data_IF_671694182251
#
_entry.id   IF_671694182251
#
_cell.length_a   1.000
_cell.length_b   1.000
_cell.length_c   1.000
_cell.angle_alpha   90.00
_cell.angle_beta   90.00
_cell.angle_gamma   90.00
#
_symmetry.space_group_name_H-M   'P 1'
#
loop_
_entity.id
_entity.type
_entity.pdbx_description
1 polymer ?
#
# COMPACT_ATOMS: atom_id res chain seq x y z
N UNK A 1 6.84 -18.81 -45.11
CA UNK A 1 8.15 -18.23 -44.35
C UNK A 1 7.75 -16.42 -44.39
N UNK A 2 6.91 -16.21 -45.27
CA UNK A 2 6.82 -14.56 -45.17
C UNK A 2 5.50 -13.95 -43.58
N UNK A 3 4.83 -14.82 -43.46
CA UNK A 3 4.22 -14.79 -42.23
C UNK A 3 4.38 -14.42 -40.68
N UNK A 4 5.52 -15.54 -40.49
CA UNK A 4 6.44 -15.29 -39.17
C UNK A 4 7.31 -14.14 -39.07
N UNK A 5 7.75 -13.41 -40.35
CA UNK A 5 8.46 -12.41 -40.40
C UNK A 5 7.78 -10.87 -40.29
N UNK A 6 6.19 -11.06 -40.53
CA UNK A 6 5.59 -9.76 -40.19
C UNK A 6 4.76 -10.01 -38.91
N UNK A 7 4.65 -11.24 -38.12
CA UNK A 7 4.19 -11.11 -36.77
C UNK A 7 5.51 -11.11 -36.19
N UNK A 8 6.90 -11.08 -36.39
CA UNK A 8 8.18 -10.74 -35.65
C UNK A 8 8.20 -9.44 -35.74
N UNK A 9 7.90 -8.61 -36.68
CA UNK A 9 8.67 -7.61 -36.77
C UNK A 9 7.34 -6.31 -36.30
N UNK A 10 6.01 -7.13 -36.09
CA UNK A 10 5.04 -6.94 -35.14
C UNK A 10 5.07 -6.62 -34.14
N UNK A 11 6.20 -7.59 -33.30
CA UNK A 11 6.15 -7.77 -31.85
C UNK A 11 7.01 -7.19 -31.76
N UNK A 12 8.34 -6.75 -32.43
CA UNK A 12 9.54 -5.87 -32.34
C UNK A 12 8.91 -4.53 -32.09
N UNK A 13 7.64 -3.61 -32.82
CA UNK A 13 7.23 -3.04 -32.76
C UNK A 13 6.52 -2.59 -31.79
N UNK A 14 5.47 -3.28 -31.10
CA UNK A 14 5.18 -3.63 -29.82
C UNK A 14 5.72 -3.05 -28.94
N UNK A 15 6.92 -4.06 -28.83
CA UNK A 15 7.42 -4.34 -28.01
C UNK A 15 9.21 -2.75 -27.40
N UNK A 16 8.97 -2.17 -28.53
CA UNK A 16 9.49 -0.89 -28.91
C UNK A 16 8.52 0.37 -28.43
N UNK A 17 7.39 0.11 -28.67
CA UNK A 17 6.52 1.18 -28.22
C UNK A 17 5.98 1.14 -26.88
N UNK A 18 6.28 0.01 -26.23
CA UNK A 18 5.91 -0.73 -24.82
C UNK A 18 7.14 0.04 -24.01
N UNK A 19 8.56 -0.18 -23.99
CA UNK A 19 9.81 0.19 -23.64
C UNK A 19 9.63 1.48 -23.70
N UNK A 20 9.37 2.36 -25.23
CA UNK A 20 9.20 3.89 -25.40
C UNK A 20 8.19 4.78 -24.32
N UNK A 21 6.91 3.93 -24.01
CA UNK A 21 6.27 4.79 -23.21
C UNK A 21 6.74 4.46 -21.41
N UNK A 22 7.61 3.88 -20.99
CA UNK A 22 8.36 3.84 -20.17
C UNK A 22 8.79 5.41 -19.62
N UNK A 23 7.91 5.67 -18.61
CA UNK A 23 8.32 7.28 -18.38
C UNK A 23 10.33 7.36 -18.19
N UNK A 24 10.90 8.00 -18.41
CA UNK A 24 12.32 8.31 -18.66
C UNK A 24 12.36 8.40 -17.14
N UNK A 25 13.32 7.00 -16.61
CA UNK A 25 14.06 7.25 -15.69
C UNK A 25 15.04 8.49 -15.32
N UNK A 26 14.55 8.96 -13.77
CA UNK A 26 15.26 9.91 -14.16
C UNK A 26 16.44 10.20 -13.29
N UNK A 27 18.03 10.57 -13.32
CA UNK A 27 18.83 10.33 -12.69
C UNK A 27 18.47 10.70 -10.98
N UNK A 28 18.76 10.03 -9.94
CA UNK A 28 17.85 10.72 -8.48
C UNK A 28 19.46 11.87 -8.54
N UNK A 29 18.65 12.49 -7.35
CA UNK A 29 19.17 14.54 -6.92
C UNK A 29 20.74 13.77 -6.31
N UNK A 30 20.88 12.89 -5.19
CA UNK A 30 21.93 12.45 -4.95
C UNK A 30 23.02 12.20 -5.53
N UNK A 31 22.91 11.77 -6.86
CA UNK A 31 24.18 11.33 -8.01
C UNK A 31 23.77 12.47 -8.40
N UNK A 32 22.93 13.36 -8.64
CA UNK A 32 23.03 14.59 -9.28
C UNK A 32 24.45 15.13 -8.61
N UNK A 33 24.00 15.47 -7.56
CA UNK A 33 24.58 16.62 -6.83
C UNK A 33 26.24 16.27 -6.44
N UNK A 34 26.47 14.75 -6.33
CA UNK A 34 27.48 13.69 -6.11
C UNK A 34 28.55 14.35 -6.88
N UNK A 35 27.59 14.05 -8.33
CA UNK A 35 28.47 14.48 -9.90
C UNK A 35 29.16 16.29 -9.98
N UNK A 36 27.76 16.98 -9.08
CA UNK A 36 28.45 18.50 -9.48
C UNK A 36 29.34 18.81 -8.36
N UNK A 37 29.32 18.08 -7.33
CA UNK A 37 30.16 18.33 -6.12
C UNK A 37 32.01 17.73 -6.78
N UNK A 38 31.75 16.66 -7.47
CA UNK A 38 32.96 15.73 -7.98
C UNK A 38 33.58 15.09 -7.27
N UNK A 39 32.39 14.40 -6.56
CA UNK A 39 32.38 12.86 -5.79
C UNK A 39 31.61 11.87 -6.08
N UNK A 40 31.42 11.70 -7.29
CA UNK A 40 31.15 10.45 -8.06
C UNK A 40 32.32 10.16 -8.14
N UNK A 41 32.26 8.28 -8.27
CA UNK A 41 33.29 7.60 -9.03
C UNK A 41 33.05 7.70 -10.78
N UNK A 42 34.10 6.55 -11.51
CA UNK A 42 33.99 6.52 -12.81
C UNK A 42 33.08 6.08 -13.18
N UNK A 43 32.18 5.18 -12.42
CA UNK A 43 31.19 4.40 -13.31
C UNK A 43 29.60 5.83 -13.29
N UNK A 44 30.06 6.24 -11.83
CA UNK A 44 28.57 7.45 -11.90
C UNK A 44 28.89 8.24 -12.52
N UNK A 45 29.70 9.06 -12.59
CA UNK A 45 30.28 10.12 -13.70
C UNK A 45 29.80 9.80 -15.33
N UNK A 46 30.09 8.23 -15.88
CA UNK A 46 29.62 7.91 -17.09
C UNK A 46 28.27 7.90 -17.17
N UNK A 47 27.34 7.14 -16.28
CA UNK A 47 26.02 7.15 -16.45
C UNK A 47 25.44 8.80 -16.21
N UNK A 48 25.64 9.93 -15.84
CA UNK A 48 25.30 11.06 -15.24
C UNK A 48 25.42 11.36 -16.51
N UNK A 49 26.83 11.56 -17.55
CA UNK A 49 27.17 12.03 -18.81
C UNK A 49 26.08 11.15 -19.93
N UNK A 50 26.07 10.14 -19.39
CA UNK A 50 25.38 9.12 -20.76
C UNK A 50 23.86 9.86 -20.47
N UNK A 51 23.48 9.78 -20.08
CA UNK A 51 22.10 9.95 -19.07
C UNK A 51 21.49 11.52 -19.66
N UNK A 52 22.69 12.63 -19.11
CA UNK A 52 22.49 13.50 -19.42
C UNK A 52 21.99 14.42 -21.00
N UNK A 53 22.80 13.32 -21.79
CA UNK A 53 23.13 13.77 -23.41
C UNK A 53 21.54 13.13 -24.27
N UNK A 54 20.89 12.56 -22.98
CA UNK A 54 19.45 12.19 -23.51
C UNK A 54 18.56 12.98 -22.95
N UNK A 55 18.68 12.91 -21.55
CA UNK A 55 17.38 13.84 -20.98
C UNK A 55 17.70 15.00 -20.53
N UNK A 56 16.92 15.70 -21.81
CA UNK A 56 17.03 17.37 -21.55
C UNK A 56 16.69 17.82 -20.08
N UNK A 57 15.91 17.21 -19.43
CA UNK A 57 15.08 18.06 -18.08
C UNK A 57 16.61 17.36 -17.07
N UNK A 58 17.52 16.17 -16.76
CA UNK A 58 18.44 15.95 -16.13
C UNK A 58 19.88 16.85 -16.14
N UNK A 59 19.38 16.60 -17.56
CA UNK A 59 21.16 17.83 -18.11
C UNK A 59 20.80 19.45 -17.76
N UNK A 60 19.43 19.77 -17.98
CA UNK A 60 19.07 21.58 -17.34
C UNK A 60 19.34 21.21 -15.89
N UNK A 61 19.24 20.47 -15.33
CA UNK A 61 19.15 20.44 -13.70
C UNK A 61 20.57 20.13 -13.17
N UNK A 62 21.29 19.44 -13.87
CA UNK A 62 23.16 19.66 -13.94
C UNK A 62 23.44 20.61 -14.51
N UNK A 63 23.13 21.84 -14.81
CA UNK A 63 23.64 22.80 -15.83
C UNK A 63 23.30 23.94 -14.74
N UNK A 64 22.05 23.77 -14.17
CA UNK A 64 21.69 24.71 -13.09
C UNK A 64 22.21 24.57 -11.37
N UNK A 65 22.42 23.13 -10.71
CA UNK A 65 23.51 22.71 -9.92
C UNK A 65 25.09 23.78 -10.02
N UNK A 66 25.80 23.41 -11.29
CA UNK A 66 27.06 23.96 -11.62
C UNK A 66 27.03 25.50 -11.81
N UNK A 67 25.62 26.24 -12.40
CA UNK A 67 25.78 27.26 -12.13
C UNK A 67 25.80 28.66 -10.53
N UNK A 68 25.67 27.31 -9.85
CA UNK A 68 25.10 27.89 -8.50
C UNK A 68 26.76 27.37 -8.05
N UNK A 69 27.02 26.32 -7.84
CA UNK A 69 27.82 26.07 -7.21
C UNK A 69 29.00 26.81 -7.56
N UNK A 70 29.38 27.20 -8.92
CA UNK A 70 30.41 27.93 -9.20
C UNK A 70 30.17 29.54 -8.80
N UNK A 71 29.02 30.33 -8.71
CA UNK A 71 28.64 31.51 -8.07
C UNK A 71 28.48 31.40 -6.40
N UNK A 72 28.72 30.50 -5.56
CA UNK A 72 28.44 30.38 -4.61
C UNK A 72 30.58 30.37 -4.11
N UNK A 73 31.28 29.68 -5.18
CA UNK A 73 32.64 29.52 -5.08
C UNK A 73 33.49 30.79 -5.34
N UNK A 74 32.77 31.61 -5.90
CA UNK A 74 33.54 32.92 -6.47
C UNK A 74 33.01 33.93 -5.33
N UNK A 75 32.02 33.67 -4.36
CA UNK A 75 31.82 34.76 -2.98
C UNK A 75 32.86 34.44 -2.20
N UNK A 76 33.20 33.19 -1.97
CA UNK A 76 34.13 33.15 -0.67
C UNK A 76 35.71 33.47 -0.65
N UNK A 77 36.09 33.69 -1.72
CA UNK A 77 37.87 34.25 -1.46
C UNK A 77 37.66 35.89 -1.67
N UNK A 78 36.87 36.33 -0.75
CA UNK A 78 36.81 37.88 -0.36
C UNK A 78 36.69 37.95 1.20
N UNK A 79 37.31 37.40 2.15
CA UNK A 79 37.09 37.53 3.64
C UNK A 79 37.94 37.46 4.03
N UNK A 80 38.65 38.06 4.94
CA UNK A 80 40.68 38.27 5.40
C UNK A 80 39.83 37.17 6.64
N UNK A 81 41.05 36.38 6.82
CA UNK A 81 41.05 34.85 7.60
C UNK A 81 41.91 35.14 9.00
N UNK A 82 40.95 35.89 9.79
CA UNK A 82 42.00 35.82 11.14
C UNK A 82 40.87 36.25 12.48
N UNK A 83 39.95 36.89 12.53
CA UNK A 83 38.89 36.71 13.86
C UNK A 83 37.55 36.01 13.53
N UNK A 84 36.71 35.74 12.42
CA UNK A 84 35.68 35.26 11.83
C UNK A 84 35.45 34.03 12.29
N UNK A 85 36.89 32.92 12.41
CA UNK A 85 36.55 31.74 12.35
C UNK A 85 36.28 30.85 14.11
N UNK A 86 36.21 31.84 14.48
CA UNK A 86 35.82 31.09 16.52
C UNK A 86 34.44 31.85 16.38
N UNK A 87 33.90 32.69 16.24
CA UNK A 87 32.76 33.37 15.69
C UNK A 87 31.35 32.51 15.35
N UNK A 88 32.33 32.07 14.11
CA UNK A 88 31.42 31.17 12.73
C UNK A 88 31.29 30.28 13.25
N UNK A 89 32.11 29.49 14.03
CA UNK A 89 31.71 28.08 14.66
C UNK A 89 31.20 27.64 15.61
N UNK A 90 30.43 29.31 16.68
CA UNK A 90 29.95 28.98 17.93
C UNK A 90 28.80 29.30 17.01
N UNK A 91 28.15 30.02 16.07
CA UNK A 91 27.29 30.68 15.35
C UNK A 91 26.84 29.40 14.49
N UNK A 92 27.54 28.39 14.14
CA UNK A 92 27.59 27.38 13.37
C UNK A 92 26.84 26.21 14.18
N UNK A 93 27.32 25.76 15.02
CA UNK A 93 26.74 24.74 16.24
C UNK A 93 26.09 24.97 16.67
N UNK A 94 25.94 26.61 16.90
CA UNK A 94 23.99 27.01 17.61
C UNK A 94 23.18 27.00 16.20
N UNK A 95 23.27 27.59 15.23
CA UNK A 95 22.48 26.97 13.82
C UNK A 95 22.66 25.38 13.80
N UNK A 96 23.40 24.54 13.77
CA UNK A 96 23.08 23.46 13.96
C UNK A 96 22.25 22.35 14.76
N UNK A 97 22.64 23.24 16.14
CA UNK A 97 21.45 22.64 17.49
C UNK A 97 20.15 23.38 17.32
N UNK A 98 20.04 24.74 16.16
CA UNK A 98 18.51 25.04 16.49
C UNK A 98 17.98 24.69 15.12
N UNK A 99 18.61 24.45 14.06
CA UNK A 99 18.04 23.81 13.17
C UNK A 99 16.64 22.96 13.24
N UNK A 100 15.63 23.47 12.91
CA UNK A 100 14.28 22.37 12.99
C UNK A 100 14.93 21.16 12.29
N UNK A 101 14.96 20.23 12.40
CA UNK A 101 14.78 18.89 11.61
C UNK A 101 14.04 19.11 10.39
N UNK A 102 14.16 20.14 9.05
CA UNK A 102 13.55 20.01 8.18
C UNK A 102 12.47 18.91 8.23
N UNK A 103 11.54 19.22 8.44
CA UNK A 103 10.10 18.14 8.28
C UNK A 103 9.50 17.76 6.87
N UNK A 104 9.66 16.44 6.51
CA UNK A 104 9.33 15.98 5.36
C UNK A 104 7.52 16.07 4.66
N UNK A 105 6.60 15.83 6.54
CA UNK A 105 5.60 15.81 6.43
C UNK A 105 5.34 15.61 7.21
N UNK A 106 4.22 16.34 7.58
CA UNK A 106 3.16 16.39 8.87
C UNK A 106 2.13 16.32 8.91
N UNK A 107 1.23 15.39 9.55
CA UNK A 107 -0.06 15.05 9.90
C UNK A 107 -0.76 14.83 10.93
N UNK A 108 -2.26 15.23 11.19
CA UNK A 108 -2.34 14.94 12.54
C UNK A 108 -2.92 13.30 12.29
N UNK A 109 -2.64 12.95 13.19
CA UNK A 109 -3.41 11.21 13.68
C UNK A 109 -4.19 11.08 14.69
N UNK A 110 -5.34 11.45 15.14
CA UNK A 110 -6.30 11.76 16.00
C UNK A 110 -5.60 12.89 16.70
N UNK A 111 -5.31 12.72 18.05
CA UNK A 111 -4.85 13.27 18.81
C UNK A 111 -3.77 13.86 18.70
N UNK A 112 -2.76 13.28 17.88
CA UNK A 112 -1.38 14.01 17.75
C UNK A 112 -0.90 14.39 16.61
N UNK A 113 0.15 14.85 16.71
CA UNK A 113 0.71 15.56 15.53
C UNK A 113 1.82 14.84 15.25
N UNK A 114 1.72 13.88 13.87
CA UNK A 114 2.81 13.19 13.40
C UNK A 114 4.16 13.49 12.47
N UNK A 115 4.97 13.72 12.66
CA UNK A 115 6.22 14.58 11.78
C UNK A 115 7.20 13.74 11.05
N UNK A 116 7.70 13.42 10.43
CA UNK A 116 8.57 12.82 9.33
C UNK A 116 9.49 13.89 8.97
N UNK A 117 10.92 13.53 9.84
CA UNK A 117 12.23 14.78 9.66
C UNK A 117 12.45 14.25 8.84
N UNK A 118 13.58 14.73 7.96
CA UNK A 118 14.29 14.70 6.72
C UNK A 118 15.25 13.20 7.08
N UNK A 119 15.75 13.39 8.33
CA UNK A 119 16.68 12.30 9.05
C UNK A 119 16.15 10.79 8.89
N UNK A 120 14.42 10.89 8.47
CA UNK A 120 13.83 9.59 8.81
C UNK A 120 13.35 9.10 10.10
N UNK A 121 13.67 10.13 10.72
CA UNK A 121 12.72 10.05 12.55
C UNK A 121 11.95 10.06 12.80
N UNK A 122 10.56 9.78 13.06
CA UNK A 122 9.36 9.83 13.46
C UNK A 122 8.92 9.85 14.51
N UNK A 123 8.45 10.83 14.23
CA UNK A 123 8.17 12.19 15.95
C UNK A 123 6.70 12.22 15.84
N UNK A 124 5.68 12.21 17.52
CA UNK A 124 4.76 12.04 17.76
C UNK A 124 4.03 10.51 17.78
N UNK A 125 4.60 9.40 17.52
CA UNK A 125 4.02 8.49 17.84
C UNK A 125 4.80 7.84 18.87
N UNK A 126 3.99 6.85 19.37
CA UNK A 126 4.45 6.37 21.02
C UNK A 126 3.76 5.22 21.08
N UNK A 127 4.95 3.99 21.05
CA UNK A 127 4.52 2.51 21.44
C UNK A 127 4.45 1.68 20.46
N UNK A 128 5.15 2.43 19.66
CA UNK A 128 5.35 1.70 18.03
C UNK A 128 6.75 0.84 18.67
N UNK A 129 7.21 -0.43 17.85
CA UNK A 129 8.30 -1.16 17.69
C UNK A 129 9.21 -0.52 16.53
N UNK A 130 10.07 -0.88 16.59
CA UNK A 130 11.28 -0.33 15.71
C UNK A 130 10.72 -0.61 14.19
N UNK A 131 10.00 -1.89 14.21
CA UNK A 131 9.71 -2.30 12.51
C UNK A 131 8.22 -1.83 12.20
N UNK A 132 7.13 -1.50 12.92
CA UNK A 132 6.03 -0.57 12.83
C UNK A 132 6.22 0.99 12.24
N UNK A 133 7.69 1.27 13.40
CA UNK A 133 8.04 3.10 13.17
C UNK A 133 8.29 2.80 11.77
N UNK A 134 9.63 1.74 10.95
CA UNK A 134 9.97 1.42 9.80
C UNK A 134 8.95 1.45 8.91
N UNK A 135 8.13 0.50 8.51
CA UNK A 135 6.60 0.46 8.10
C UNK A 135 6.10 1.95 7.93
N UNK A 136 5.56 2.59 8.75
CA UNK A 136 5.16 3.72 8.66
C UNK A 136 6.01 5.16 8.25
N UNK A 137 7.27 5.20 7.94
CA UNK A 137 8.41 5.61 7.72
C UNK A 137 8.18 5.50 5.75
N UNK A 138 8.27 3.98 5.82
CA UNK A 138 8.08 3.84 4.30
C UNK A 138 7.38 4.33 3.25
N UNK A 139 6.15 4.06 4.58
CA UNK A 139 4.76 4.37 3.46
C UNK A 139 4.61 5.78 3.15
N UNK A 140 5.66 6.69 4.34
CA UNK A 140 4.95 8.19 4.56
C UNK A 140 6.49 8.79 3.27
N UNK A 141 7.44 7.83 3.19
CA UNK A 141 8.45 8.52 1.92
C UNK A 141 7.96 8.18 0.67
N UNK A 142 7.31 6.85 0.29
CA UNK A 142 7.40 6.02 -1.21
C UNK A 142 5.67 6.87 -0.94
N UNK A 143 5.33 7.31 -0.10
CA UNK A 143 3.45 7.62 -0.93
C UNK A 143 2.75 6.10 -1.43
N UNK A 144 3.11 5.11 -0.98
CA UNK A 144 2.65 4.25 -1.86
C UNK A 144 2.56 2.89 -0.33
N UNK A 145 1.83 1.73 -0.25
CA UNK A 145 1.90 0.69 0.28
C UNK A 145 2.22 -0.57 -0.36
N UNK A 146 2.52 -1.68 0.88
CA UNK A 146 3.14 -2.64 0.06
C UNK A 146 1.86 -3.73 0.56
N UNK A 147 1.09 -3.79 -0.45
CA UNK A 147 0.02 -4.81 -0.32
C UNK A 147 0.31 -6.51 -1.26
N UNK A 148 -0.11 -7.43 -0.43
CA UNK A 148 0.42 -8.41 -0.47
C UNK A 148 0.06 -9.52 -1.90
N UNK A 149 1.12 -9.95 -2.99
CA UNK A 149 0.00 -10.09 -4.27
C UNK A 149 -1.46 -10.99 -3.89
N UNK A 150 -1.23 -12.19 -2.60
CA UNK A 150 -2.28 -12.72 -2.34
C UNK A 150 -3.43 -12.09 -2.09
N UNK A 151 -3.55 -10.90 -1.77
CA UNK A 151 -4.76 -9.80 -1.04
C UNK A 151 -5.29 -9.83 -2.33
N UNK A 152 -4.64 -8.93 -3.28
CA UNK A 152 -4.86 -8.54 -4.79
C UNK A 152 -5.82 -9.55 -5.41
N UNK A 153 -4.97 -11.13 -5.66
CA UNK A 153 -5.86 -11.99 -6.30
C UNK A 153 -6.38 -12.50 -5.47
N UNK A 154 -6.85 -12.12 -4.57
CA UNK A 154 -8.04 -12.63 -3.62
C UNK A 154 -9.35 -11.89 -4.25
N UNK A 155 -8.37 -10.33 -3.59
CA UNK A 155 -9.63 -9.41 -4.48
C UNK A 155 -10.60 -9.62 -5.58
N UNK A 156 -9.58 -9.73 -6.80
CA UNK A 156 -9.48 -10.04 -8.52
C UNK A 156 -10.95 -11.00 -8.59
N UNK A 157 -10.51 -12.09 -7.63
CA UNK A 157 -11.54 -13.68 -7.50
C UNK A 157 -13.02 -12.71 -6.92
N UNK A 158 -13.05 -11.88 -5.95
CA UNK A 158 -14.16 -11.68 -5.40
C UNK A 158 -14.63 -10.73 -6.31
N UNK A 159 -13.88 -9.67 -6.67
CA UNK A 159 -14.39 -8.86 -7.82
C UNK A 159 -15.28 -9.42 -8.97
N UNK A 160 -14.66 -10.49 -9.67
CA UNK A 160 -15.03 -11.14 -10.84
C UNK A 160 -16.27 -12.50 -10.43
N UNK A 161 -16.68 -12.70 -9.04
CA UNK A 161 -17.70 -13.29 -8.61
C UNK A 161 -18.82 -12.12 -8.59
N UNK A 162 -18.85 -11.07 -7.85
CA UNK A 162 -19.43 -10.09 -8.00
C UNK A 162 -20.64 -9.77 -9.51
N UNK A 163 -19.58 -9.76 -9.89
CA UNK A 163 -19.79 -8.99 -11.62
C UNK A 163 -20.79 -10.15 -12.36
N UNK A 164 -20.81 -11.98 -11.52
CA UNK A 164 -21.45 -12.80 -12.23
C UNK A 164 -22.83 -12.39 -11.76
N UNK A 165 -23.57 -12.03 -11.10
CA UNK A 165 -25.12 -11.67 -10.34
C UNK A 165 -25.23 -10.30 -10.29
N UNK A 166 -24.88 -9.88 -11.51
CA UNK A 166 -25.79 -8.32 -12.12
C UNK A 166 -27.04 -8.54 -12.71
N UNK A 167 -27.80 -9.58 -12.35
CA UNK A 167 -29.45 -9.89 -12.64
C UNK A 167 -30.11 -9.72 -11.40
N UNK A 168 -31.60 -9.05 -12.06
CA UNK A 168 -32.91 -9.20 -10.87
C UNK A 168 -32.45 -10.25 -10.29
N UNK A 169 -32.68 -10.09 -9.06
CA UNK A 169 -33.34 -11.23 -7.98
C UNK A 169 -32.76 -12.50 -7.79
N UNK A 170 -31.06 -12.34 -7.74
CA UNK A 170 -29.99 -13.50 -7.40
C UNK A 170 -29.94 -13.83 -5.95
N UNK A 171 -29.93 -14.71 -5.85
CA UNK A 171 -29.68 -15.30 -4.55
C UNK A 171 -28.09 -15.37 -4.62
N UNK A 172 -27.33 -14.43 -3.64
CA UNK A 172 -26.06 -14.46 -3.93
C UNK A 172 -25.26 -14.16 -2.56
N UNK A 173 -24.00 -14.47 -2.13
CA UNK A 173 -23.10 -14.41 -1.24
C UNK A 173 -23.07 -13.02 -1.16
N UNK A 174 -22.84 -12.19 0.33
CA UNK A 174 -22.20 -11.16 0.11
C UNK A 174 -20.96 -10.70 1.14
N UNK A 175 -20.84 -11.98 1.89
CA UNK A 175 -19.70 -11.63 3.26
C UNK A 175 -19.19 -13.36 4.05
N UNK A 176 -18.12 -13.20 3.84
CA UNK A 176 -16.40 -12.70 3.35
C UNK A 176 -16.28 -12.94 2.22
N UNK A 177 -16.13 -11.97 1.25
CA UNK A 177 -15.55 -12.43 -0.43
C UNK A 177 -14.49 -11.96 -0.99
N UNK A 178 -13.58 -12.40 -1.33
CA UNK A 178 -12.32 -11.51 -2.35
C UNK A 178 -11.49 -10.48 -1.16
N UNK A 179 -11.42 -11.36 0.17
CA UNK A 179 -10.45 -10.15 1.71
C UNK A 179 -10.45 -11.52 2.32
N UNK A 180 -9.29 -10.95 2.99
CA UNK A 180 -8.44 -10.89 4.05
C UNK A 180 -9.49 -10.35 5.01
N UNK A 181 -9.64 -10.95 6.03
CA UNK A 181 -10.83 -11.14 7.42
C UNK A 181 -9.49 -11.01 8.95
N UNK A 182 -9.96 -10.57 9.86
CA UNK A 182 -8.73 -10.30 10.63
C UNK A 182 -9.44 -11.35 11.99
N UNK A 183 -11.13 -11.31 12.07
CA UNK A 183 -11.62 -12.62 13.00
C UNK A 183 -11.43 -13.70 12.34
N UNK A 184 -10.85 -14.64 13.25
CA UNK A 184 -10.86 -16.33 12.87
C UNK A 184 -12.07 -17.00 13.02
N UNK A 185 -13.51 -16.28 13.54
CA UNK A 185 -14.80 -16.67 13.86
C UNK A 185 -15.31 -15.71 12.19
N UNK A 186 -15.47 -15.97 11.39
CA UNK A 186 -16.11 -15.07 10.35
C UNK A 186 -17.38 -15.39 10.13
N UNK A 187 -18.22 -13.73 9.91
CA UNK A 187 -19.69 -14.09 10.05
C UNK A 187 -19.90 -14.00 8.20
N UNK A 188 -20.87 -15.10 7.68
CA UNK A 188 -21.02 -15.06 6.54
C UNK A 188 -22.74 -14.35 6.42
N UNK A 189 -22.63 -13.88 5.33
CA UNK A 189 -24.13 -13.10 5.01
C UNK A 189 -24.50 -13.17 3.77
N UNK A 190 -25.73 -13.22 2.88
CA UNK A 190 -26.12 -13.39 1.57
C UNK A 190 -27.90 -12.92 1.87
N UNK A 191 -27.81 -12.63 0.42
CA UNK A 191 -29.44 -11.95 0.25
C UNK A 191 -30.10 -13.22 0.41
N UNK A 192 -31.46 -12.65 0.69
CA UNK A 192 -32.46 -13.19 1.62
C UNK A 192 -33.64 -13.99 0.37
N UNK A 193 -34.18 -15.07 -0.04
CA UNK A 193 -34.94 -15.78 -0.62
C UNK A 193 -35.98 -16.22 0.29
N UNK A 194 -37.06 -15.37 -0.09
CA UNK A 194 -38.64 -15.53 0.72
C UNK A 194 -38.76 -16.85 1.04
N UNK A 195 -39.16 -17.12 1.84
CA UNK A 195 -39.66 -18.33 2.60
C UNK A 195 -38.82 -19.79 2.30
N UNK A 196 -37.47 -19.07 2.56
CA UNK A 196 -36.22 -20.41 2.66
C UNK A 196 -35.69 -20.10 3.83
N UNK A 197 -34.94 -21.35 3.99
CA UNK A 197 -34.34 -21.81 5.12
C UNK A 197 -32.36 -21.80 4.64
N UNK A 198 -31.82 -22.09 4.93
CA UNK A 198 -30.42 -21.72 4.70
C UNK A 198 -29.77 -22.59 5.75
N UNK A 199 -28.67 -22.97 4.58
CA UNK A 199 -27.22 -23.96 5.33
C UNK A 199 -25.78 -23.52 4.61
N UNK A 200 -24.98 -23.14 5.27
CA UNK A 200 -23.81 -22.83 5.14
C UNK A 200 -22.47 -23.74 5.45
N UNK A 201 -21.62 -24.11 4.27
CA UNK A 201 -20.68 -24.59 4.35
C UNK A 201 -19.55 -24.32 3.69
N UNK A 202 -18.46 -24.44 4.66
CA UNK A 202 -17.33 -23.82 4.56
C UNK A 202 -16.14 -24.91 4.08
N UNK A 203 -15.23 -24.59 3.44
CA UNK A 203 -14.56 -25.46 2.87
C UNK A 203 -13.14 -25.10 2.97
N UNK A 204 -11.83 -25.66 3.48
CA UNK A 204 -10.54 -25.26 2.67
C UNK A 204 -10.17 -25.47 1.47
N UNK A 205 -9.21 -24.87 0.98
CA UNK A 205 -8.91 -24.51 -0.87
C UNK A 205 -8.44 -25.66 -1.27
N UNK A 206 -8.71 -26.95 -0.58
CA UNK A 206 -8.53 -28.28 -1.13
C UNK A 206 -9.88 -28.88 -1.36
N UNK A 207 -11.08 -28.34 -0.81
CA UNK A 207 -12.56 -28.68 -0.92
C UNK A 207 -12.71 -29.77 0.59
N UNK A 208 -11.99 -29.39 1.50
CA UNK A 208 -11.78 -30.08 2.53
C UNK A 208 -13.45 -29.90 3.45
N UNK A 209 -14.47 -30.18 3.77
CA UNK A 209 -15.21 -29.17 4.83
C UNK A 209 -14.34 -29.09 6.17
N UNK A 210 -14.96 -27.94 6.12
CA UNK A 210 -14.80 -27.55 7.92
C UNK A 210 -15.18 -26.68 8.35
N UNK A 211 -16.33 -26.27 8.06
CA UNK A 211 -17.82 -26.24 9.29
C UNK A 211 -18.70 -25.59 8.30
N UNK A 212 -20.05 -26.16 8.81
CA UNK A 212 -21.04 -26.32 8.64
C UNK A 212 -22.57 -25.90 9.55
N UNK A 213 -23.37 -24.68 9.15
CA UNK A 213 -23.93 -24.10 10.26
C UNK A 213 -25.18 -25.16 10.05
N UNK A 214 -25.78 -26.07 9.87
CA UNK A 214 -26.88 -26.90 9.70
C UNK A 214 -27.72 -25.86 9.25
N UNK A 215 -29.11 -26.13 9.33
CA UNK A 215 -30.26 -25.15 9.16
C UNK A 215 -30.59 -23.71 9.76
N UNK A 216 -30.75 -22.57 9.28
CA UNK A 216 -30.58 -21.55 9.47
C UNK A 216 -31.65 -20.66 9.14
N UNK A 217 -32.74 -20.27 9.97
CA UNK A 217 -33.68 -19.29 9.76
C UNK A 217 -33.52 -17.78 9.38
N UNK A 218 -32.57 -17.15 9.13
CA UNK A 218 -31.83 -16.11 8.99
C UNK A 218 -30.96 -16.23 8.04
N UNK A 219 -30.27 -14.79 7.31
CA UNK A 219 -29.11 -14.61 6.08
C UNK A 219 -27.90 -14.40 6.58
N UNK A 220 -27.58 -14.52 7.99
CA UNK A 220 -26.08 -13.85 8.81
C UNK A 220 -25.65 -15.39 9.52
N UNK A 221 -24.94 -16.04 9.41
CA UNK A 221 -24.05 -16.76 10.29
C UNK A 221 -23.00 -16.59 10.72
N UNK A 222 -22.53 -16.66 11.85
CA UNK A 222 -21.27 -16.39 12.42
C UNK A 222 -20.49 -18.45 13.03
N UNK A 223 -19.35 -18.53 12.32
CA UNK A 223 -18.91 -19.62 12.43
C UNK A 223 -18.23 -19.77 14.08
N UNK A 224 -19.21 -20.86 15.02
CA UNK A 224 -18.79 -21.47 16.39
C UNK A 224 -17.53 -21.25 16.82
N UNK A 225 -16.61 -21.74 15.76
CA UNK A 225 -15.37 -22.66 16.71
C UNK A 225 -14.36 -21.38 15.26
N UNK A 226 -13.27 -21.39 15.99
CA UNK A 226 -12.01 -20.37 14.78
C UNK A 226 -11.75 -21.27 13.97
N UNK A 227 -11.45 -21.09 12.63
CA UNK A 227 -10.82 -21.24 11.47
C UNK A 227 -9.73 -20.88 11.13
N UNK A 228 -8.52 -21.79 11.29
CA UNK A 228 -7.75 -21.81 11.24
C UNK A 228 -7.08 -20.44 10.76
N UNK A 229 -5.88 -19.81 11.33
CA UNK A 229 -4.84 -18.14 10.24
C UNK A 229 -4.31 -18.71 9.62
N UNK A 230 -4.12 -17.84 8.90
CA UNK A 230 -3.11 -17.96 7.57
C UNK A 230 -3.67 -19.36 5.93
N UNK A 231 -4.58 -19.46 6.10
CA UNK A 231 -5.19 -20.01 5.41
C UNK A 231 -6.42 -18.97 4.75
N UNK A 232 -6.85 -20.13 3.40
CA UNK A 232 -7.54 -19.58 2.39
C UNK A 232 -8.87 -20.36 2.76
N UNK A 233 -10.44 -20.26 2.14
CA UNK A 233 -11.47 -20.91 2.41
C UNK A 233 -12.13 -20.55 1.57
N UNK A 234 -13.21 -21.38 1.09
CA UNK A 234 -14.14 -21.33 0.02
C UNK A 234 -15.47 -21.97 0.34
N UNK A 235 -16.50 -20.85 0.80
CA UNK A 235 -17.61 -21.24 1.18
C UNK A 235 -18.99 -20.94 0.36
N UNK A 236 -20.29 -21.72 0.49
CA UNK A 236 -21.32 -21.52 -0.74
C UNK A 236 -22.34 -21.69 1.10
N UNK A 237 -23.63 -21.23 0.51
CA UNK A 237 -25.18 -21.32 0.52
C UNK A 237 -26.02 -21.96 0.06
N UNK A 238 -26.76 -22.27 0.80
CA UNK A 238 -27.72 -23.22 0.05
C UNK A 238 -29.25 -22.91 0.62
N UNK A 239 -29.55 -22.43 -0.37
CA UNK A 239 -31.37 -21.90 0.25
C UNK A 239 -32.27 -23.14 -0.01
N UNK A 240 -32.91 -23.18 0.80
CA UNK A 240 -34.10 -24.87 0.91
C UNK A 240 -35.33 -24.34 0.95
N UNK A 241 -36.52 -24.55 0.20
CA UNK A 241 -37.75 -23.86 0.20
C UNK A 241 -38.30 -24.75 -0.74
N UNK A 242 -39.60 -25.35 0.26
CA UNK A 242 -41.00 -26.23 -0.48
C UNK A 242 -40.12 -27.50 -1.11
N UNK A 243 -38.90 -28.55 -0.52
CA UNK A 243 -37.86 -28.69 -1.22
C UNK A 243 -37.08 -29.06 -2.10
N UNK A 244 -37.37 -28.05 -2.84
CA UNK A 244 -36.14 -27.72 -3.22
C UNK A 244 -34.61 -26.87 -2.97
N UNK A 245 -33.91 -27.14 -3.21
CA UNK A 245 -32.43 -26.90 -2.96
C UNK A 245 -31.81 -25.69 -4.12
N UNK A 246 -31.53 -24.63 -3.63
CA UNK A 246 -30.50 -23.45 -4.47
C UNK A 246 -29.13 -23.30 -4.07
N UNK A 247 -28.00 -23.49 -4.65
CA UNK A 247 -26.86 -23.58 -3.73
C UNK A 247 -26.28 -22.21 -4.41
N UNK A 248 -25.35 -21.39 -3.89
CA UNK A 248 -24.80 -20.40 -4.19
C UNK A 248 -23.76 -19.93 -3.67
N UNK A 249 -22.32 -19.73 -4.49
CA UNK A 249 -22.10 -18.99 -5.76
C UNK A 249 -22.48 -20.87 -6.60
N UNK A 250 -22.91 -21.33 -7.56
CA UNK A 250 -22.78 -22.44 -8.20
C UNK A 250 -22.66 -22.20 -9.91
N UNK A 251 -21.53 -23.36 -10.25
CA UNK A 251 -21.12 -23.50 -11.22
C UNK A 251 -22.63 -23.23 -12.87
N UNK A 252 -21.22 -22.02 -13.49
CA UNK A 252 -20.01 -22.03 -13.68
C UNK A 252 -19.38 -20.20 -12.87
N UNK A 253 -20.49 -19.53 -12.00
CA UNK A 253 -19.87 -19.04 -11.27
C UNK A 253 -18.41 -19.07 -10.52
N UNK A 254 -17.77 -17.71 -9.94
CA UNK A 254 -16.46 -18.56 -9.53
C UNK A 254 -16.90 -18.63 -7.76
N UNK A 255 -15.94 -19.30 -6.94
CA UNK A 255 -16.42 -19.62 -5.60
C UNK A 255 -15.89 -18.33 -5.04
N UNK A 256 -16.68 -18.46 -3.59
CA UNK A 256 -17.01 -17.54 -2.37
C UNK A 256 -15.77 -17.76 -1.90
N UNK A 257 -14.53 -17.09 -2.44
CA UNK A 257 -13.36 -17.16 -1.69
C UNK A 257 -13.17 -16.21 -0.44
N UNK A 258 -12.29 -16.33 0.71
CA UNK A 258 -11.45 -15.30 1.68
C UNK A 258 -10.64 -15.93 1.87
N UNK A 259 -9.72 -15.38 3.08
CA UNK A 259 -8.58 -16.06 3.82
C UNK A 259 -8.54 -15.05 5.38
N UNK A 260 -8.33 -16.18 6.12
CA UNK A 260 -7.97 -15.83 7.57
C UNK A 260 -6.79 -14.60 7.66
N UNK A 261 -6.15 -13.90 8.53
CA UNK A 261 -5.53 -13.21 8.56
C UNK A 261 -4.53 -13.96 9.02
N UNK A 262 -3.03 -14.22 8.79
CA UNK A 262 -1.93 -14.95 9.84
C UNK A 262 -1.76 -15.04 11.33
N UNK A 263 -1.55 -15.55 11.91
CA UNK A 263 -1.05 -15.40 13.68
C UNK A 263 -0.43 -14.06 13.73
N UNK A 264 0.96 -14.22 13.15
CA UNK A 264 1.99 -12.76 13.68
C UNK A 264 1.65 -11.77 13.21
N UNK A 265 0.66 -11.01 11.86
CA UNK A 265 0.08 -10.16 11.57
C UNK A 265 -1.22 -9.78 12.49
N UNK A 266 -2.37 -10.47 12.94
CA UNK A 266 -3.22 -10.40 13.50
C UNK A 266 -2.57 -10.01 15.14
N UNK A 267 -1.80 -10.56 15.64
CA UNK A 267 -1.09 -10.00 16.83
C UNK A 267 -0.48 -8.56 16.47
N UNK A 268 0.12 -8.32 15.93
CA UNK A 268 1.00 -6.96 15.42
C UNK A 268 -0.02 -6.17 15.32
N UNK A 269 -1.35 -6.62 14.96
CA UNK A 269 -2.40 -5.44 14.84
C UNK A 269 -3.29 -5.88 15.83
N UNK A 270 -3.33 -6.41 16.84
CA UNK A 270 -4.03 -6.38 18.39
C UNK A 270 -3.27 -5.70 18.79
N UNK A 271 -2.15 -5.58 18.93
CA UNK A 271 -1.06 -4.43 19.98
C UNK A 271 -1.10 -3.25 19.13
N UNK A 272 -1.13 -2.90 18.33
CA UNK A 272 -1.33 -1.61 17.38
C UNK A 272 -2.72 -0.91 17.99
N UNK A 273 -3.66 -1.52 18.37
CA UNK A 273 -5.40 -1.39 18.24
C UNK A 273 -4.92 -0.89 19.87
N UNK A 274 -4.02 -1.20 20.74
CA UNK A 274 -4.11 -0.89 22.54
C UNK A 274 -3.20 0.02 21.93
N UNK A 275 -2.76 0.57 21.47
CA UNK A 275 -1.93 1.44 21.68
C UNK A 275 -2.95 3.48 21.91
N UNK A 276 -2.99 4.07 22.86
CA UNK A 276 -3.59 4.67 23.21
C UNK A 276 -3.40 6.54 22.78
N UNK A 277 -3.39 7.33 22.38
CA UNK A 277 -4.60 7.17 21.79
C UNK A 277 -4.38 6.10 20.06
N UNK A 278 -5.25 6.32 19.83
CA UNK A 278 -5.42 4.70 18.72
C UNK A 278 -4.44 5.58 17.30
N UNK A 279 -3.93 4.97 16.60
CA UNK A 279 -3.35 6.24 15.65
C UNK A 279 -3.50 5.23 14.19
N UNK A 280 -4.21 5.87 13.47
CA UNK A 280 -4.83 5.59 12.47
C UNK A 280 -3.99 5.39 10.85
N UNK A 281 -2.73 5.69 11.04
CA UNK A 281 -1.80 5.46 10.09
C UNK A 281 -1.08 4.90 10.41
N UNK A 282 -0.78 3.91 11.75
CA UNK A 282 0.37 2.71 12.00
C UNK A 282 -1.11 1.85 11.72
N UNK A 283 -1.47 1.96 12.04
CA UNK A 283 -3.55 0.61 11.77
C UNK A 283 -3.22 0.59 10.05
N UNK A 284 -3.41 1.85 9.51
CA UNK A 284 -3.89 1.53 8.12
C UNK A 284 -2.93 1.20 7.53
N UNK A 285 -1.71 1.53 7.81
CA UNK A 285 -0.40 0.76 6.68
C UNK A 285 -0.35 -0.76 7.63
N UNK A 286 -0.22 -0.81 8.78
CA UNK A 286 -0.58 -2.55 9.01
C UNK A 286 -1.45 -3.43 8.51
N UNK A 287 -2.35 -3.05 8.54
CA UNK A 287 -3.66 -3.53 7.66
C UNK A 287 -3.80 -3.80 6.21
N UNK A 288 -2.72 -2.39 5.80
CA UNK A 288 -2.71 -2.46 4.42
C UNK A 288 -1.27 -3.65 3.90
N UNK A 289 -0.35 -3.62 4.46
CA UNK A 289 0.64 -4.90 4.58
C UNK A 289 -0.12 -6.26 4.72
N UNK A 290 -0.89 -6.34 5.86
CA UNK A 290 -1.08 -7.47 5.94
C UNK A 290 -2.48 -8.12 4.80
N UNK A 291 -2.61 -7.45 3.81
CA UNK A 291 -4.07 -7.68 2.80
C UNK A 291 -5.14 -7.49 3.21
N UNK A 292 -5.76 -6.09 4.56
CA UNK A 292 -6.45 -6.61 4.81
C UNK A 292 -7.56 -5.02 4.55
N UNK A 293 -7.63 -5.03 3.82
CA UNK A 293 -7.85 -4.28 2.27
C UNK A 293 -9.03 -2.96 3.09
N UNK A 294 -10.13 -4.09 3.23
CA UNK A 294 -11.39 -2.86 3.74
C UNK A 294 -11.03 -1.95 5.52
N UNK A 295 -10.34 -2.39 6.34
CA UNK A 295 -9.85 -1.63 7.67
C UNK A 295 -8.83 -0.76 6.94
N UNK A 296 -7.42 -0.99 6.33
CA UNK A 296 -6.96 -0.42 6.10
C UNK A 296 -7.65 0.88 5.27
N UNK A 297 -8.84 0.63 4.80
CA UNK A 297 -9.44 2.22 3.37
C UNK A 297 -9.89 2.55 4.84
N UNK A 298 -10.85 2.18 6.00
CA UNK A 298 -11.74 2.63 6.84
C UNK A 298 -10.27 3.69 7.91
N UNK A 299 -9.41 2.92 8.42
CA UNK A 299 -8.24 4.39 8.92
C UNK A 299 -7.66 4.95 8.03
N UNK A 300 -7.53 5.02 6.88
CA UNK A 300 -6.64 5.83 5.69
C UNK A 300 -7.90 7.14 5.61
N UNK A 301 -9.23 6.47 5.48
CA UNK A 301 -10.36 7.64 5.50
C UNK A 301 -10.12 8.56 6.76
N UNK A 302 -10.18 7.89 7.89
CA UNK A 302 -10.23 8.88 9.22
C UNK A 302 -9.27 9.72 9.10
N UNK A 303 -7.85 8.67 8.41
CA UNK A 303 -6.67 9.80 8.34
C UNK A 303 -6.82 11.16 7.34
N UNK A 304 -7.35 10.72 6.37
CA UNK A 304 -7.47 11.79 5.27
C UNK A 304 -8.50 12.85 5.63
N UNK A 305 -9.58 12.33 6.20
CA UNK A 305 -10.81 13.37 7.20
C UNK A 305 -10.36 14.63 7.99
N UNK A 306 -9.07 13.91 9.02
CA UNK A 306 -8.35 14.80 9.80
C UNK A 306 -7.69 15.98 9.38
N UNK A 307 -6.94 15.41 7.84
CA UNK A 307 -5.47 15.77 7.13
C UNK A 307 -6.43 16.33 5.83
N UNK A 308 -7.28 17.07 5.47
CA UNK A 308 -8.39 17.23 4.74
C UNK A 308 -7.33 17.85 3.31
N UNK A 309 -6.37 18.68 3.65
CA UNK A 309 -5.09 19.68 2.71
C UNK A 309 -4.07 18.81 2.43
N UNK A 310 -4.38 17.58 3.24
CA UNK A 310 -2.64 16.93 3.11
C UNK A 310 -2.49 16.26 2.15
N UNK A 311 -1.46 16.27 0.96
CA UNK A 311 -1.47 15.38 -0.16
C UNK A 311 -1.21 13.91 0.31
N UNK A 312 -0.06 13.95 1.39
CA UNK A 312 0.58 12.31 1.79
C UNK A 312 -0.61 11.66 2.42
N UNK A 313 -1.67 12.10 3.05
CA UNK A 313 -2.82 11.27 3.36
C UNK A 313 -3.27 10.80 2.23
N UNK A 314 -3.82 11.42 1.05
CA UNK A 314 -4.61 11.35 0.39
C UNK A 314 -3.25 10.53 -0.84
N UNK A 315 -2.28 10.68 -0.65
CA UNK A 315 -1.69 9.40 -1.87
C UNK A 315 -1.37 8.05 -1.24
N UNK A 316 -1.36 7.71 0.34
CA UNK A 316 -1.79 6.51 0.96
C UNK A 316 -2.95 6.22 0.76
N UNK A 317 -3.72 6.75 0.83
CA UNK A 317 -5.57 6.22 0.25
C UNK A 317 -5.95 5.67 -0.88
N UNK A 318 -5.22 6.85 -1.96
CA UNK A 318 -5.18 6.68 -3.42
C UNK A 318 -3.99 4.72 -3.54
N UNK A 319 -3.12 4.94 -3.12
CA UNK A 319 -2.26 3.93 -3.29
C UNK A 319 -3.09 2.84 -2.77
N UNK A 320 -3.65 2.68 -1.71
CA UNK A 320 -4.79 1.55 -0.95
C UNK A 320 -5.68 1.15 -2.20
N UNK A 321 -6.35 2.21 -3.36
CA UNK A 321 -7.05 1.67 -3.94
C UNK A 321 -7.04 1.30 -5.14
N UNK A 322 -5.20 1.01 -5.80
CA UNK A 322 -4.59 1.40 -6.93
C UNK A 322 -4.65 -0.30 -7.42
N UNK A 323 -4.61 -0.92 -6.49
CA UNK A 323 -4.37 -2.48 -5.92
C UNK A 323 -5.57 -3.06 -5.75
#
# INVERSE_FOLDING_TARGET
>A
MKTDEKERQALIQALVAELSAAEPLHLDYDLIEAYVDGRCDIIDQEIVTSHTSMCTMCGREVRDLQTFATQYRRRRNWLPLSVAAIAAGLVIALVALLRPSATVVTLQDGSREVRLLRNGQLSGMRGLTDEDARRVTNALRSGTLAIPVAATQLARSGELLRSTFTGTASFEPLAPIGCIIVSDRPTFEWTAVPGARYRVEVFSDHFRPVADSGLLDTTRWTAPQSLQRGATYVWQVTAIRNGNQTTSPAPPAPEARFAILDETNAQSIARLERIEPRSHLALGVAYAEAGVTAEAEREFQELASENRGSADARRLLQSLRSH
#
